data_IF_888414347822
#
_entry.id   IF_888414347822
#
_cell.length_a   1.000
_cell.length_b   1.000
_cell.length_c   1.000
_cell.angle_alpha   90.00
_cell.angle_beta   90.00
_cell.angle_gamma   90.00
#
_symmetry.space_group_name_H-M   'P 1'
#
loop_
_entity.id
_entity.type
_entity.pdbx_description
1 polymer ?
#
# COMPACT_ATOMS: atom_id res chain seq x y z
N UNK A 1 18.12 -22.56 -2.79
CA UNK A 1 17.38 -21.86 -2.45
C UNK A 1 17.64 -20.57 -3.65
N UNK A 2 16.59 -20.49 -4.33
CA UNK A 2 16.63 -19.37 -5.55
C UNK A 2 16.24 -18.34 -4.37
N UNK A 3 17.44 -17.34 -4.50
CA UNK A 3 17.44 -15.63 -4.29
C UNK A 3 16.55 -15.36 -5.75
N UNK A 4 15.57 -14.96 -5.27
CA UNK A 4 14.83 -14.10 -6.85
C UNK A 4 15.53 -13.09 -6.24
N UNK A 5 16.24 -12.46 -7.73
CA UNK A 5 16.77 -11.17 -7.59
C UNK A 5 15.38 -10.19 -7.04
N UNK A 6 15.77 -9.22 -6.61
CA UNK A 6 14.23 -8.12 -6.11
C UNK A 6 13.58 -7.63 -7.44
N UNK A 7 12.87 -7.73 -7.87
CA UNK A 7 11.79 -7.28 -9.49
C UNK A 7 12.22 -5.81 -9.05
N UNK A 8 13.38 -5.48 -9.96
CA UNK A 8 13.39 -3.59 -9.87
C UNK A 8 11.72 -3.36 -10.15
N UNK A 9 10.96 -2.71 -8.80
CA UNK A 9 9.92 -1.81 -9.13
C UNK A 9 9.98 -0.70 -9.08
N UNK A 10 9.81 0.04 -10.44
CA UNK A 10 10.40 1.34 -10.97
C UNK A 10 8.76 2.35 -9.84
N UNK A 11 9.64 3.52 -8.89
CA UNK A 11 9.26 4.39 -8.20
C UNK A 11 9.13 5.63 -8.94
N UNK A 12 7.90 5.71 -10.17
CA UNK A 12 7.44 6.84 -10.61
C UNK A 12 7.13 7.67 -9.15
N UNK A 13 6.91 9.04 -9.80
CA UNK A 13 6.47 10.01 -8.90
C UNK A 13 5.12 9.54 -8.53
N UNK A 14 4.11 8.98 -8.83
CA UNK A 14 2.79 8.60 -8.59
C UNK A 14 2.47 7.50 -7.88
N UNK A 15 3.93 6.20 -8.25
CA UNK A 15 3.85 4.89 -6.97
C UNK A 15 4.83 6.00 -5.46
N UNK A 16 5.44 6.95 -5.63
CA UNK A 16 6.16 7.60 -3.99
C UNK A 16 4.78 8.44 -3.58
N UNK A 17 4.15 8.90 -4.18
CA UNK A 17 2.82 9.72 -3.87
C UNK A 17 2.01 8.61 -2.82
N UNK A 18 1.63 7.73 -3.70
CA UNK A 18 0.66 6.16 -3.29
C UNK A 18 1.12 5.57 -1.90
N UNK A 19 2.62 5.28 -2.26
CA UNK A 19 3.49 5.05 -0.95
C UNK A 19 3.36 5.70 0.34
N UNK A 20 4.01 7.29 0.39
CA UNK A 20 4.00 8.10 1.11
C UNK A 20 2.31 8.43 2.12
N UNK A 21 1.46 8.26 0.86
CA UNK A 21 -0.01 8.47 1.36
C UNK A 21 -0.23 7.20 2.32
N UNK A 22 0.26 6.08 1.75
CA UNK A 22 -0.06 4.63 2.65
C UNK A 22 0.51 4.46 4.15
N UNK A 23 1.62 5.00 3.99
CA UNK A 23 2.88 5.51 5.31
C UNK A 23 2.55 6.71 6.08
N UNK A 24 2.00 7.54 5.75
CA UNK A 24 0.76 8.83 6.53
C UNK A 24 0.28 8.09 7.14
N UNK A 25 -0.66 6.96 6.86
CA UNK A 25 -2.10 6.33 7.55
C UNK A 25 -3.43 7.04 6.70
N UNK A 26 -2.91 7.22 5.54
CA UNK A 26 -4.18 8.07 4.87
C UNK A 26 -5.18 7.33 4.03
N UNK A 27 -4.47 5.97 3.87
CA UNK A 27 -5.42 4.89 2.88
C UNK A 27 -6.00 3.85 3.48
N UNK A 28 -7.06 3.79 3.13
CA UNK A 28 -8.04 2.88 3.78
C UNK A 28 -8.36 1.69 2.46
N UNK A 29 -8.92 0.63 2.84
CA UNK A 29 -9.55 -0.71 2.15
C UNK A 29 -11.02 -0.79 2.57
N UNK A 30 -11.79 -0.44 1.91
CA UNK A 30 -13.13 -0.91 2.29
C UNK A 30 -13.48 -2.33 1.87
N UNK A 31 -13.91 -2.64 2.52
CA UNK A 31 -14.50 -4.74 2.16
C UNK A 31 -15.91 -4.52 2.45
N UNK A 32 -16.73 -4.43 1.32
CA UNK A 32 -17.77 -5.03 1.40
C UNK A 32 -18.45 -6.25 0.83
N UNK A 33 -19.61 -6.52 0.59
CA UNK A 33 -20.05 -7.88 -0.22
C UNK A 33 -19.30 -8.45 -1.61
N UNK A 34 -19.82 -6.99 -2.27
CA UNK A 34 -19.58 -7.33 -3.49
C UNK A 34 -17.68 -6.62 -4.22
N UNK A 35 -16.97 -6.97 -2.79
CA UNK A 35 -15.58 -6.81 -3.87
C UNK A 35 -14.87 -5.69 -2.64
N UNK A 36 -13.94 -5.07 -2.55
CA UNK A 36 -13.62 -4.13 -2.42
C UNK A 36 -13.22 -2.88 -3.11
N UNK A 37 -13.42 -1.62 -2.19
CA UNK A 37 -12.95 -0.35 -2.82
C UNK A 37 -11.85 0.73 -1.93
N UNK A 38 -11.35 1.84 -2.47
CA UNK A 38 -10.16 2.56 -1.61
C UNK A 38 -10.79 3.86 -1.36
N UNK A 39 -10.50 4.38 -0.35
CA UNK A 39 -10.73 5.59 0.05
C UNK A 39 -9.25 5.93 0.95
N UNK A 40 -8.78 7.23 -0.05
CA UNK A 40 -7.65 7.94 0.50
C UNK A 40 -8.05 9.58 0.99
N UNK A 41 -7.75 9.83 1.88
CA UNK A 41 -7.50 11.30 2.40
C UNK A 41 -6.65 11.84 1.65
N UNK A 42 -5.88 11.49 0.74
CA UNK A 42 -4.42 12.33 0.12
C UNK A 42 -5.03 12.32 -0.85
N UNK A 43 -4.82 13.50 -1.73
CA UNK A 43 -5.35 14.21 -2.99
C UNK A 43 -3.83 13.40 -4.29
N UNK A 44 -4.43 12.99 -5.28
CA UNK A 44 -3.67 12.16 -6.14
C UNK A 44 -3.21 11.01 -6.44
N UNK A 45 -4.07 10.47 -5.71
CA UNK A 45 -3.97 8.82 -4.90
C UNK A 45 -4.93 8.14 -5.90
N UNK A 46 -4.52 7.71 -6.92
CA UNK A 46 -5.82 6.74 -7.81
C UNK A 46 -5.93 5.74 -7.40
N UNK A 47 -6.77 4.72 -7.00
CA UNK A 47 -6.79 3.69 -6.93
C UNK A 47 -6.88 2.65 -7.13
N UNK A 48 -6.36 2.80 -8.78
CA UNK A 48 -5.23 1.81 -9.70
C UNK A 48 -4.33 1.46 -9.09
N UNK A 49 -3.23 2.68 -8.67
CA UNK A 49 -2.18 2.85 -7.74
C UNK A 49 -2.15 1.89 -6.53
N UNK A 50 -3.35 2.25 -5.79
CA UNK A 50 -3.32 1.22 -4.80
C UNK A 50 -3.28 -0.11 -5.13
N UNK A 51 -4.25 -0.70 -5.86
CA UNK A 51 -4.08 -1.64 -6.63
C UNK A 51 -3.07 -2.09 -7.24
N UNK A 52 -1.96 -1.36 -7.65
CA UNK A 52 -0.63 -1.67 -7.94
C UNK A 52 0.45 -2.24 -6.82
N UNK A 53 0.35 -1.44 -5.97
CA UNK A 53 1.05 -1.04 -5.08
C UNK A 53 0.63 -2.54 -3.87
N UNK A 54 -0.60 -3.05 -4.23
CA UNK A 54 -0.95 -4.00 -2.95
C UNK A 54 -0.55 -5.62 -4.10
N UNK A 55 -0.71 -5.56 -5.35
CA UNK A 55 -0.58 -6.83 -6.17
C UNK A 55 1.25 -6.79 -6.17
N UNK A 56 1.95 -5.84 -5.70
CA UNK A 56 3.00 -5.89 -5.32
C UNK A 56 3.83 -6.37 -3.98
N UNK A 57 2.48 -6.41 -3.22
CA UNK A 57 3.13 -6.89 -1.93
C UNK A 57 4.11 -5.76 -1.19
N UNK A 58 3.84 -4.05 -1.56
CA UNK A 58 4.44 -3.17 -1.10
C UNK A 58 3.85 -2.37 -0.26
N UNK A 59 1.91 -2.85 -0.07
CA UNK A 59 1.19 -2.35 1.23
C UNK A 59 0.66 -3.22 1.24
N UNK A 60 0.05 -3.51 2.53
CA UNK A 60 -1.01 -4.49 3.30
C UNK A 60 -2.10 -4.18 4.07
N UNK A 61 -2.91 -4.61 4.34
CA UNK A 61 -3.42 -4.41 5.67
C UNK A 61 -2.80 -4.25 6.87
N UNK A 62 -3.46 -2.94 7.48
CA UNK A 62 -2.96 -2.92 9.29
C UNK A 62 -3.36 -4.02 10.18
N UNK A 63 -2.45 -5.08 10.83
CA UNK A 63 -3.11 -6.40 11.48
C UNK A 63 -4.21 -4.94 12.58
N UNK A 64 -5.22 -5.22 12.43
CA UNK A 64 -6.53 -5.60 13.30
C UNK A 64 -6.43 -6.09 14.50
N UNK A 65 -5.95 -5.48 15.77
CA UNK A 65 -6.27 -5.87 16.97
C UNK A 65 -7.21 -6.60 17.25
N UNK A 66 -7.63 -7.88 16.92
CA UNK A 66 -8.26 -9.14 17.95
C UNK A 66 -9.88 -8.69 17.46
N UNK A 67 -10.30 -8.27 16.23
CA UNK A 67 -11.59 -7.87 16.12
C UNK A 67 -11.94 -8.55 15.26
N UNK A 68 -13.06 -9.21 14.89
CA UNK A 68 -13.86 -9.92 13.76
C UNK A 68 -14.41 -9.07 13.33
N UNK A 69 -13.55 -9.14 11.88
CA UNK A 69 -13.71 -8.48 10.59
C UNK A 69 -15.61 -8.44 10.59
N UNK A 70 -16.18 -7.81 11.02
CA UNK A 70 -17.86 -7.62 10.27
C UNK A 70 -17.44 -6.98 8.72
N UNK A 71 -18.78 -7.53 7.90
CA UNK A 71 -18.47 -6.87 6.97
C UNK A 71 -19.79 -6.05 7.04
N UNK A 72 -19.55 -4.53 6.46
CA UNK A 72 -18.70 -3.78 5.68
C UNK A 72 -17.47 -3.86 6.55
N UNK A 73 -16.04 -3.62 6.21
CA UNK A 73 -14.90 -3.46 7.40
C UNK A 73 -14.31 -2.30 6.20
N UNK A 74 -13.88 -0.83 7.20
CA UNK A 74 -12.69 -0.43 6.75
C UNK A 74 -11.58 -0.73 7.83
N UNK A 75 -10.19 -0.89 6.55
CA UNK A 75 -9.37 -0.94 7.40
C UNK A 75 -7.89 -0.28 6.47
N UNK A 76 -7.09 0.13 7.29
CA UNK A 76 -6.64 1.03 6.97
C UNK A 76 -5.05 0.27 6.31
N UNK A 77 -4.25 0.95 5.72
CA UNK A 77 -3.32 0.24 5.00
C UNK A 77 -2.13 0.59 5.83
N UNK A 78 -0.97 0.05 5.41
CA UNK A 78 0.27 0.34 5.84
C UNK A 78 1.16 -0.13 4.80
N UNK A 79 1.90 0.42 4.91
CA UNK A 79 3.44 -0.11 4.45
C UNK A 79 4.36 -1.68 4.49
N UNK A 80 4.25 -2.48 3.48
CA UNK A 80 4.98 -3.73 4.08
C UNK A 80 6.18 -3.85 4.36
N UNK A 81 7.19 -4.34 4.71
CA UNK A 81 9.15 -4.14 5.23
C UNK A 81 9.24 -3.45 3.54
N UNK A 82 9.03 -4.18 2.69
CA UNK A 82 9.89 -4.08 1.26
C UNK A 82 9.27 -2.56 0.54
N UNK A 83 7.93 -2.23 1.02
CA UNK A 83 7.25 -0.62 0.42
C UNK A 83 7.95 0.13 1.57
N UNK A 84 8.24 -0.53 2.22
CA UNK A 84 9.08 1.16 3.51
C UNK A 84 10.43 0.90 2.92
N UNK A 85 11.45 -0.18 2.85
CA UNK A 85 12.92 0.14 2.02
C UNK A 85 12.43 0.57 0.95
N UNK A 86 11.57 0.44 0.16
CA UNK A 86 11.86 0.94 -1.29
C UNK A 86 11.75 2.44 -1.24
N UNK A 87 10.48 2.77 -0.10
CA UNK A 87 10.17 4.29 -0.17
C UNK A 87 11.39 4.98 -0.03
N UNK A 88 12.59 4.19 1.53
CA UNK A 88 13.40 4.75 1.96
C UNK A 88 14.75 5.37 0.80
N UNK A 89 14.99 4.25 0.34
CA UNK A 89 15.67 4.34 -0.78
C UNK A 89 15.53 5.30 -2.38
N UNK A 90 14.35 5.52 -2.14
CA UNK A 90 13.77 6.59 -3.23
C UNK A 90 13.96 7.91 -2.89
N UNK A 91 13.58 8.20 -1.67
CA UNK A 91 14.08 9.42 -0.69
C UNK A 91 15.34 10.21 -0.72
N UNK A 92 16.25 9.06 -0.51
CA UNK A 92 17.44 9.22 0.12
C UNK A 92 18.30 9.17 -1.72
N UNK A 93 17.66 9.43 -2.39
CA UNK A 93 18.15 9.31 -4.28
C UNK A 93 18.73 8.19 -4.91
N UNK A 94 18.59 6.90 -4.01
CA UNK A 94 19.37 6.15 -4.52
C UNK A 94 18.21 5.01 -4.74
N UNK A 95 16.99 5.05 -5.77
CA UNK A 95 16.17 4.50 -6.94
C UNK A 95 16.69 5.11 -8.21
#
# INVERSE_FOLDING_TARGET
>A
MRHSEPKRFNVTPAVRRAMIATNDQKVFRVYGPNGSAWKCERNGVSPRMLWKLLANELIEDEPQTAVMIAVPATIRMRLSRVGLDILKASLDGKA
#
